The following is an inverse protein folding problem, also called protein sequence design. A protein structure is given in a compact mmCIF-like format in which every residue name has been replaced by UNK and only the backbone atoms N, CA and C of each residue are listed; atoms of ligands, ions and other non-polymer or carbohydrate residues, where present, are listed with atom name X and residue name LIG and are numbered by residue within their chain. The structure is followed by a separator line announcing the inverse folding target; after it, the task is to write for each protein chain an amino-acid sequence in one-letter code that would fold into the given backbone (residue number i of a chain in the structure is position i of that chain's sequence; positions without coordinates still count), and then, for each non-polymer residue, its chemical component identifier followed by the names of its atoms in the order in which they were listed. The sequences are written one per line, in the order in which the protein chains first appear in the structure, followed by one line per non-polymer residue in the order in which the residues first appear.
data_IF_478656704443
#
_entry.id   IF_478656704443
#
_cell.length_a   1.000
_cell.length_b   1.000
_cell.length_c   1.000
_cell.angle_alpha   90.00
_cell.angle_beta   90.00
_cell.angle_gamma   90.00
#
_symmetry.space_group_name_H-M   'P 1'
#
loop_
_entity.id
_entity.type
_entity.pdbx_description
1 polymer ?
#
# COMPACT_ATOMS: atom_id res chain seq x y z
N UNK A 1 -22.67 -1.72 5.97
CA UNK A 1 -23.51 -2.96 6.61
C UNK A 1 -22.93 -2.92 8.07
N UNK A 2 -21.35 -2.67 8.54
CA UNK A 2 -20.90 -3.08 9.41
C UNK A 2 -20.41 -1.91 10.08
N UNK A 3 -20.13 -0.88 9.48
CA UNK A 3 -19.59 0.58 10.09
C UNK A 3 -20.66 0.91 11.58
N UNK A 4 -21.76 0.95 11.35
CA UNK A 4 -22.97 1.46 12.45
C UNK A 4 -22.67 0.65 13.99
N UNK A 5 -22.36 -0.54 13.28
CA UNK A 5 -22.07 -1.61 14.56
C UNK A 5 -20.96 -1.67 15.69
N UNK A 6 -19.71 -0.77 14.73
CA UNK A 6 -18.41 -1.01 15.55
C UNK A 6 -18.42 0.32 15.79
N UNK A 7 -18.22 0.60 17.64
CA UNK A 7 -18.42 2.23 17.91
C UNK A 7 -17.31 2.43 18.76
N UNK A 8 -16.70 1.20 19.16
CA UNK A 8 -15.43 0.89 20.01
C UNK A 8 -13.89 1.55 19.13
N UNK A 9 -14.19 1.89 17.35
CA UNK A 9 -13.53 1.66 17.22
C UNK A 9 -13.09 1.17 15.63
N UNK A 10 -13.43 1.40 14.44
CA UNK A 10 -13.30 0.67 13.21
C UNK A 10 -12.44 1.50 12.30
N UNK A 11 -11.86 1.22 11.26
CA UNK A 11 -11.44 1.50 9.82
C UNK A 11 -11.52 0.44 8.82
N UNK A 12 -11.56 1.10 7.50
CA UNK A 12 -11.39 0.27 6.11
C UNK A 12 -10.04 0.71 5.40
N UNK A 13 -10.07 -0.41 5.11
CA UNK A 13 -8.91 -0.23 3.91
C UNK A 13 -9.20 -0.58 2.36
N UNK A 14 -8.97 0.35 1.41
CA UNK A 14 -9.14 -0.01 0.29
C UNK A 14 -8.15 -0.23 -0.11
N UNK A 15 -7.76 -0.75 -1.09
CA UNK A 15 -6.07 -0.64 -2.16
C UNK A 15 -7.19 -0.20 -3.54
N UNK A 16 -6.36 1.13 -3.81
CA UNK A 16 -6.88 1.23 -5.13
C UNK A 16 -5.84 0.89 -6.32
N UNK A 17 -6.06 0.24 -7.27
CA UNK A 17 -4.75 -0.03 -8.31
C UNK A 17 -4.88 0.97 -9.45
N UNK A 18 -5.18 2.23 -9.15
CA UNK A 18 -5.07 3.05 -10.47
C UNK A 18 -3.57 3.73 -10.47
N UNK A 19 -2.90 4.50 -11.08
CA UNK A 19 -1.83 5.58 -11.35
C UNK A 19 -2.14 5.77 -10.52
N UNK A 20 -0.99 7.34 -10.58
CA UNK A 20 -1.24 8.79 -10.24
C UNK A 20 -2.67 9.69 -10.57
N UNK A 21 -3.77 8.68 -11.11
CA UNK A 21 -5.34 9.52 -11.53
C UNK A 21 -5.91 9.76 -10.19
N UNK A 22 -5.55 11.46 -10.20
CA UNK A 22 -5.73 12.34 -8.69
C UNK A 22 -6.92 12.63 -8.62
N UNK A 23 -7.47 12.86 -9.68
CA UNK A 23 -9.46 12.91 -9.59
C UNK A 23 -10.09 11.39 -9.27
N UNK A 24 -9.18 10.28 -9.69
CA UNK A 24 -9.98 9.44 -9.18
C UNK A 24 -10.36 9.20 -7.56
N UNK A 25 -8.96 9.07 -7.47
CA UNK A 25 -8.69 9.07 -5.66
C UNK A 25 -9.45 10.22 -4.77
N UNK A 26 -9.68 11.40 -5.32
CA UNK A 26 -10.33 12.15 -4.94
C UNK A 26 -11.65 12.26 -5.02
N UNK A 27 -12.17 11.67 -5.79
CA UNK A 27 -13.50 10.85 -5.97
C UNK A 27 -13.86 10.04 -4.99
N UNK A 28 -13.29 8.92 -4.67
CA UNK A 28 -13.21 8.12 -3.56
C UNK A 28 -13.03 8.60 -2.63
N UNK A 29 -12.43 9.11 -2.33
CA UNK A 29 -12.03 10.29 -1.04
C UNK A 29 -13.38 10.83 -0.39
N UNK A 30 -13.86 11.70 -1.32
CA UNK A 30 -14.59 12.83 -0.88
C UNK A 30 -16.47 11.88 -0.85
N UNK A 31 -16.06 10.56 -1.27
CA UNK A 31 -17.29 9.47 -1.25
C UNK A 31 -17.36 9.21 0.33
N UNK A 32 -15.54 8.66 0.79
CA UNK A 32 -15.62 8.25 1.99
C UNK A 32 -16.77 9.26 3.06
N UNK A 33 -15.99 10.19 2.93
CA UNK A 33 -16.18 11.29 3.86
C UNK A 33 -17.51 11.87 4.02
N UNK A 34 -17.94 11.66 2.82
CA UNK A 34 -19.82 11.65 2.76
C UNK A 34 -20.29 10.98 3.13
N UNK A 35 -19.84 9.58 3.61
CA UNK A 35 -20.49 8.42 4.50
C UNK A 35 -19.86 8.32 5.87
N UNK A 36 -18.95 9.20 6.49
CA UNK A 36 -17.97 8.73 7.46
C UNK A 36 -17.16 8.20 7.77
N UNK A 37 -16.57 8.00 6.66
CA UNK A 37 -15.98 6.87 6.80
C UNK A 37 -14.46 7.12 7.42
N UNK A 38 -13.92 6.36 8.55
CA UNK A 38 -12.26 6.26 8.82
C UNK A 38 -11.67 5.12 7.67
N UNK A 39 -11.36 5.68 6.66
CA UNK A 39 -11.10 5.16 5.72
C UNK A 39 -9.86 5.31 5.35
N UNK A 40 -8.51 4.13 4.79
CA UNK A 40 -7.30 4.44 4.62
C UNK A 40 -7.07 3.77 3.20
N UNK A 41 -6.96 4.09 2.79
CA UNK A 41 -6.14 4.73 1.20
C UNK A 41 -5.17 4.42 0.92
N UNK A 42 -5.00 2.85 0.32
CA UNK A 42 -3.99 1.65 0.32
C UNK A 42 -3.07 2.11 -1.07
N UNK A 43 -1.88 2.70 -1.12
CA UNK A 43 -1.35 2.59 -2.81
C UNK A 43 -0.27 1.52 -2.53
N UNK A 44 0.31 0.80 -3.02
CA UNK A 44 1.42 0.52 -3.25
C UNK A 44 2.82 1.83 -3.86
N UNK A 45 3.98 1.63 -2.62
CA UNK A 45 4.41 2.90 -2.96
C UNK A 45 6.30 1.78 -3.00
N UNK A 46 6.87 2.28 -3.98
CA UNK A 46 8.18 1.90 -4.74
C UNK A 46 9.41 2.54 -4.41
N UNK A 47 10.12 3.12 -3.73
CA UNK A 47 11.50 4.07 -4.46
C UNK A 47 12.60 3.58 -4.42
N UNK A 48 13.32 3.86 -5.77
CA UNK A 48 14.31 3.58 -5.85
C UNK A 48 15.88 3.97 -4.61
N UNK A 49 16.64 4.01 -4.11
CA UNK A 49 17.54 4.53 -3.06
C UNK A 49 18.79 4.76 -4.10
N UNK A 50 18.44 5.16 -4.97
CA UNK A 50 20.40 4.98 -5.66
C UNK A 50 19.80 6.25 -6.46
N UNK A 51 18.71 6.33 -7.50
CA UNK A 51 18.58 7.59 -8.29
C UNK A 51 17.11 8.14 -7.87
N UNK A 52 16.15 8.20 -7.15
CA UNK A 52 14.99 8.50 -6.71
C UNK A 52 13.94 8.41 -7.15
N UNK A 53 13.75 7.88 -8.12
CA UNK A 53 12.32 6.73 -8.70
C UNK A 53 11.49 6.58 -8.18
N UNK A 54 10.40 6.92 -8.22
CA UNK A 54 9.06 6.64 -7.66
C UNK A 54 7.96 5.81 -8.38
N UNK A 55 7.64 4.87 -8.15
CA UNK A 55 6.92 3.99 -8.64
C UNK A 55 5.56 3.44 -7.93
N UNK A 56 3.90 2.48 -8.15
CA UNK A 56 3.29 2.21 -7.87
C UNK A 56 4.00 0.70 -6.51
N UNK A 57 4.73 0.05 -7.83
CA UNK A 57 5.53 -0.96 -7.48
C UNK A 57 6.46 -1.07 -9.09
N UNK A 58 7.62 -1.45 -8.22
CA UNK A 58 9.09 -2.24 -9.30
C UNK A 58 9.87 -3.02 -7.91
N UNK A 59 10.26 -4.22 -8.93
CA UNK A 59 11.49 -5.02 -9.05
C UNK A 59 12.65 -4.59 -9.01
N UNK A 60 13.12 -3.64 -9.99
CA UNK A 60 14.26 -3.16 -10.45
C UNK A 60 13.93 -2.08 -10.47
N UNK A 61 14.58 -1.08 -10.54
CA UNK A 61 14.67 0.55 -11.02
C UNK A 61 14.67 0.60 -12.73
N UNK A 62 13.31 1.43 -13.39
CA UNK A 62 13.30 1.18 -14.69
C UNK A 62 14.29 2.35 -15.35
N UNK A 63 14.87 3.37 -14.59
CA UNK A 63 15.68 4.31 -14.90
C UNK A 63 17.23 4.23 -14.77
N UNK A 64 18.02 3.33 -13.79
CA UNK A 64 18.81 3.00 -13.45
C UNK A 64 19.27 1.73 -13.41
N UNK A 65 18.48 1.07 -13.17
CA UNK A 65 18.84 -0.62 -13.65
C UNK A 65 18.63 -1.15 -12.44
N UNK A 66 18.50 -0.43 -11.03
CA UNK A 66 19.30 -0.67 -9.76
C UNK A 66 17.93 -1.59 -9.16
N UNK A 67 18.33 -2.92 -7.77
CA UNK A 67 17.58 -3.78 -7.46
C UNK A 67 17.83 -3.42 -5.89
N UNK A 68 18.27 -1.93 -5.19
CA UNK A 68 18.16 -1.16 -3.77
C UNK A 68 17.07 -0.54 -3.74
N UNK A 69 16.03 -0.70 -4.04
CA UNK A 69 14.89 -0.48 -3.54
C UNK A 69 14.38 -0.40 -2.23
N UNK A 70 13.23 0.23 -1.98
CA UNK A 70 12.29 -0.05 -0.77
C UNK A 70 11.62 0.73 -0.76
N UNK A 71 10.19 -0.68 -0.57
CA UNK A 71 8.87 -0.86 -0.98
C UNK A 71 7.97 -0.93 0.40
N UNK A 72 7.17 0.44 0.52
CA UNK A 72 5.92 0.64 1.58
C UNK A 72 4.77 0.12 1.40
N UNK A 73 4.13 -1.07 2.57
CA UNK A 73 3.16 -1.71 2.07
C UNK A 73 2.11 -1.00 3.33
N UNK A 74 0.47 -0.48 3.45
CA UNK A 74 -0.05 -0.83 4.84
C UNK A 74 -0.44 -2.28 4.90
N UNK A 75 -0.25 -3.37 5.56
CA UNK A 75 -0.24 -4.27 5.94
C UNK A 75 -1.22 -4.71 7.03
N UNK A 76 -1.37 -4.32 7.71
CA UNK A 76 -2.69 -4.96 9.69
C UNK A 76 -2.54 -3.32 10.14
N UNK A 77 -2.57 -2.19 9.14
CA UNK A 77 -2.93 -0.99 9.51
C UNK A 77 -1.61 -0.07 9.65
N UNK A 78 -0.61 -0.11 10.06
CA UNK A 78 0.32 0.01 9.82
C UNK A 78 1.43 0.53 8.92
N UNK A 79 2.14 1.05 7.96
CA UNK A 79 3.20 0.83 7.21
C UNK A 79 3.98 -0.26 7.82
N UNK A 80 4.53 -0.66 6.82
CA UNK A 80 5.07 -1.87 7.02
C UNK A 80 6.43 -1.86 5.76
N UNK A 81 7.67 -2.15 6.33
CA UNK A 81 8.71 -2.02 5.17
C UNK A 81 8.69 -3.74 4.09
N UNK A 82 8.05 -3.63 3.26
CA UNK A 82 8.21 -5.34 2.88
C UNK A 82 9.56 -5.59 2.17
N UNK A 83 9.90 -4.00 1.39
CA UNK A 83 11.69 -4.52 1.12
C UNK A 83 12.60 -3.00 1.36
N UNK A 84 13.69 -3.25 2.05
CA UNK A 84 14.58 -2.07 2.60
C UNK A 84 15.79 -2.59 2.03
N UNK A 85 15.92 -1.81 1.09
CA UNK A 85 17.54 -2.21 0.23
C UNK A 85 17.83 -3.80 -0.07
N UNK A 86 16.64 -4.14 -0.67
CA UNK A 86 16.79 -5.34 -1.15
C UNK A 86 16.46 -6.51 -0.10
N UNK A 87 16.75 -6.42 1.44
CA UNK A 87 16.11 -7.30 2.42
C UNK A 87 14.51 -6.96 3.00
N UNK A 88 14.06 -7.57 4.00
CA UNK A 88 12.63 -7.30 4.42
C UNK A 88 12.69 -7.05 5.65
N UNK A 89 12.00 -6.20 6.54
CA UNK A 89 11.61 -6.15 7.76
C UNK A 89 10.33 -6.82 8.40
N UNK A 90 9.66 -8.08 7.44
CA UNK A 90 8.76 -9.01 7.63
C UNK A 90 9.31 -9.98 8.57
N UNK A 91 8.91 -10.93 9.02
CA UNK A 91 9.36 -12.40 9.48
C UNK A 91 9.14 -13.47 8.49
N UNK A 92 9.60 -14.11 8.57
CA UNK A 92 9.29 -15.34 7.43
C UNK A 92 7.91 -15.89 6.99
N UNK A 93 7.13 -16.30 7.87
CA UNK A 93 6.37 -16.22 7.70
C UNK A 93 4.62 -15.70 7.42
N UNK A 94 5.26 -14.39 7.21
CA UNK A 94 4.73 -13.36 6.34
C UNK A 94 5.29 -13.30 4.99
N UNK A 95 6.74 -13.16 4.88
CA UNK A 95 6.87 -13.73 3.32
C UNK A 95 6.12 -15.12 2.60
N UNK A 96 5.82 -16.41 3.48
CA UNK A 96 5.68 -17.27 2.98
C UNK A 96 4.17 -16.71 2.73
N UNK A 97 3.39 -15.77 3.33
CA UNK A 97 1.68 -15.63 3.20
C UNK A 97 1.87 -15.22 1.87
N UNK A 98 2.69 -13.62 1.62
CA UNK A 98 2.49 -12.94 0.53
C UNK A 98 2.86 -13.31 -0.39
N UNK A 99 3.52 -14.48 -0.90
CA UNK A 99 4.19 -15.39 -1.90
C UNK A 99 2.86 -15.96 -2.23
N UNK A 100 1.93 -16.38 -1.73
CA UNK A 100 0.63 -17.53 -2.05
C UNK A 100 -0.73 -16.52 -2.14
N UNK A 101 -0.19 -15.08 -1.50
CA UNK A 101 -1.25 -14.00 -1.37
C UNK A 101 -2.03 -14.09 -2.72
N UNK A 102 -3.17 -14.46 -3.22
CA UNK A 102 -4.23 -14.09 -3.95
C UNK A 102 -5.31 -12.65 -3.65
N UNK A 103 -4.68 -11.90 -4.40
CA UNK A 103 -5.65 -10.36 -4.41
C UNK A 103 -7.12 -11.08 -5.35
N UNK A 104 -7.79 -10.87 -4.47
CA UNK A 104 -9.03 -10.86 -4.92
C UNK A 104 -9.38 -9.71 -5.99
#
# INVERSE_FOLDING_TARGET
RFWDLLNGGKIQYVKYPINYNIEAIKSLVRRAMQMGFYEGVNLSLAYCDDCGHEELAMDVCPVCGSKNLTKIERMNGYLSYSRVKGDTRLNDAKMAEIAERKSM
#
